data_IF_266131513629
#
_entry.id   IF_266131513629
#
_cell.length_a   1.000
_cell.length_b   1.000
_cell.length_c   1.000
_cell.angle_alpha   90.00
_cell.angle_beta   90.00
_cell.angle_gamma   90.00
#
_symmetry.space_group_name_H-M   'P 1'
#
loop_
_entity.id
_entity.type
_entity.pdbx_description
1 polymer ?
#
# COMPACT_ATOMS: atom_id res chain seq x y z
N UNK A 1 -4.86 -17.64 4.82
CA UNK A 1 -3.70 -16.37 4.79
C UNK A 1 -4.40 -15.42 5.53
N UNK A 2 -3.28 -15.04 5.82
CA UNK A 2 -3.12 -13.54 6.40
C UNK A 2 -3.46 -11.91 6.17
N UNK A 3 -3.73 -12.27 4.29
CA UNK A 3 -3.91 -10.60 3.83
C UNK A 3 -5.11 -11.04 2.70
N UNK A 4 -5.59 -9.67 2.37
CA UNK A 4 -7.07 -9.52 1.46
C UNK A 4 -6.09 -8.61 0.00
N UNK A 5 -6.18 -9.12 -1.03
CA UNK A 5 -6.28 -7.99 -2.08
C UNK A 5 -7.69 -7.95 -2.85
N UNK A 6 -7.55 -7.09 -3.40
CA UNK A 6 -8.87 -6.66 -4.49
C UNK A 6 -8.55 -5.50 -4.86
N UNK A 7 -9.54 -5.14 -6.38
CA UNK A 7 -9.75 -3.61 -6.59
C UNK A 7 -10.70 -2.91 -5.89
N UNK A 8 -10.33 -1.72 -5.49
CA UNK A 8 -11.50 -0.72 -4.57
C UNK A 8 -12.22 -0.05 -5.58
N UNK A 9 -12.14 0.31 -6.71
CA UNK A 9 -13.27 0.68 -7.36
C UNK A 9 -13.31 0.11 -8.94
N UNK A 10 -14.63 0.53 -9.60
CA UNK A 10 -14.83 0.22 -10.63
C UNK A 10 -13.87 0.09 -12.14
N UNK A 11 -13.30 1.43 -12.03
CA UNK A 11 -12.81 2.19 -12.94
C UNK A 11 -10.77 1.15 -12.86
N UNK A 12 -11.04 0.41 -12.04
CA UNK A 12 -9.55 -0.39 -11.69
C UNK A 12 -8.42 0.85 -11.27
N UNK A 13 -8.50 1.68 -10.56
CA UNK A 13 -7.71 2.54 -10.88
C UNK A 13 -7.09 2.55 -9.07
N UNK A 14 -7.82 1.98 -8.64
CA UNK A 14 -6.77 1.75 -6.98
C UNK A 14 -7.14 0.36 -6.39
N UNK A 15 -6.17 -0.46 -5.84
CA UNK A 15 -5.93 -1.91 -5.38
C UNK A 15 -6.31 -1.19 -4.03
N UNK A 16 -7.07 -2.32 -3.28
CA UNK A 16 -6.63 -2.34 -1.61
C UNK A 16 -6.33 -3.44 -1.17
N UNK A 17 -5.68 -3.27 -0.15
CA UNK A 17 -4.37 -4.55 0.13
C UNK A 17 -5.18 -4.66 1.69
N UNK A 18 -4.90 -5.83 2.57
CA UNK A 18 -5.16 -5.62 3.86
C UNK A 18 -4.50 -6.59 4.25
N UNK A 19 -4.17 -6.52 5.64
CA UNK A 19 -3.39 -7.14 6.49
C UNK A 19 -4.19 -7.60 7.39
N UNK A 20 -4.20 -9.09 7.56
CA UNK A 20 -5.42 -9.58 8.85
C UNK A 20 -4.60 -9.49 9.92
N UNK A 21 -5.63 -10.10 10.64
CA UNK A 21 -4.57 -10.19 12.42
C UNK A 21 -3.79 -11.73 12.52
N UNK A 22 -3.94 -12.42 11.27
CA UNK A 22 -3.28 -13.79 10.92
C UNK A 22 -2.02 -13.65 10.38
N UNK A 23 -1.60 -12.18 9.99
CA UNK A 23 -0.52 -12.25 8.75
C UNK A 23 0.44 -12.47 9.58
N UNK A 24 1.45 -12.79 8.63
CA UNK A 24 2.93 -13.41 9.02
C UNK A 24 3.62 -12.76 7.81
N UNK A 25 4.81 -12.73 8.03
CA UNK A 25 6.18 -11.88 7.09
C UNK A 25 5.52 -12.46 5.51
N UNK A 26 5.20 -14.00 5.58
CA UNK A 26 5.33 -14.36 3.76
C UNK A 26 3.87 -13.65 3.19
N UNK A 27 2.69 -12.98 4.07
CA UNK A 27 2.33 -12.18 3.43
C UNK A 27 2.59 -11.26 2.84
N UNK A 28 3.85 -10.41 3.38
CA UNK A 28 4.20 -9.17 2.90
C UNK A 28 4.61 -9.90 1.29
N UNK A 29 5.04 -10.67 1.11
CA UNK A 29 5.86 -10.79 0.14
C UNK A 29 4.75 -11.22 -1.18
N UNK A 30 3.71 -12.32 -0.46
CA UNK A 30 2.45 -12.46 -1.23
C UNK A 30 1.88 -11.36 -1.98
N UNK A 31 1.36 -10.12 -1.36
CA UNK A 31 0.96 -9.11 -1.60
C UNK A 31 1.18 -8.54 -2.42
N UNK A 32 2.82 -7.86 -2.35
CA UNK A 32 3.70 -7.56 -2.97
C UNK A 32 3.49 -7.85 -4.70
N UNK A 33 3.68 -9.45 -4.78
CA UNK A 33 3.62 -10.15 -5.73
C UNK A 33 2.54 -10.19 -6.55
N UNK A 34 1.30 -10.43 -5.76
CA UNK A 34 -0.30 -10.19 -6.28
C UNK A 34 -0.57 -8.72 -6.48
N UNK A 35 0.05 -7.80 -6.19
CA UNK A 35 -0.45 -6.14 -6.56
C UNK A 35 0.19 -6.14 -7.96
N UNK A 36 1.54 -6.72 -7.46
CA UNK A 36 2.05 -6.53 -9.04
C UNK A 36 1.36 -6.93 -10.33
N UNK A 37 1.09 -8.02 -10.07
CA UNK A 37 -0.02 -8.68 -11.07
C UNK A 37 -1.05 -8.37 -11.99
N UNK A 38 -1.86 -7.49 -10.88
CA UNK A 38 -2.90 -6.78 -10.61
C UNK A 38 -2.47 -5.23 -11.38
N UNK A 39 -1.68 -4.84 -11.15
CA UNK A 39 -1.02 -3.58 -11.98
C UNK A 39 -0.85 -3.32 -13.18
N UNK A 40 -0.09 -4.85 -13.88
CA UNK A 40 0.53 -5.46 -14.89
C UNK A 40 -0.84 -5.42 -15.76
N UNK A 41 -1.63 -5.75 -15.19
CA UNK A 41 -2.97 -6.26 -15.98
C UNK A 41 -4.01 -5.22 -16.41
N UNK A 42 -3.10 -4.08 -15.88
CA UNK A 42 -3.91 -2.64 -17.07
C UNK A 42 -2.71 -1.60 -17.46
N UNK A 43 -3.18 -0.83 -18.01
CA UNK A 43 -2.57 0.02 -18.89
C UNK A 43 -2.49 1.43 -18.07
N UNK A 44 -2.61 1.80 -17.30
CA UNK A 44 -2.96 3.08 -16.92
C UNK A 44 -2.58 3.06 -15.16
N UNK A 45 -2.82 4.05 -14.84
CA UNK A 45 -1.97 3.90 -13.22
C UNK A 45 -2.61 3.48 -12.38
N UNK A 46 -2.08 2.93 -11.52
CA UNK A 46 -3.31 2.56 -10.16
C UNK A 46 -2.75 2.99 -8.54
N UNK A 47 -3.59 3.45 -7.88
CA UNK A 47 -2.93 4.12 -6.61
C UNK A 47 -3.31 2.35 -5.58
N UNK A 48 -2.78 2.52 -4.72
CA UNK A 48 -2.77 1.85 -3.60
C UNK A 48 -3.19 1.90 -1.98
N UNK A 49 -4.52 0.97 -1.71
CA UNK A 49 -4.40 1.68 -0.25
C UNK A 49 -4.32 0.16 0.04
N UNK A 50 -3.25 0.50 1.43
CA UNK A 50 -2.49 -0.42 2.24
C UNK A 50 -3.18 -0.55 3.51
N UNK A 51 -3.91 -1.19 4.53
CA UNK A 51 -4.41 -1.64 5.55
C UNK A 51 -3.82 -2.25 6.39
N UNK A 52 -2.92 -2.18 7.82
CA UNK A 52 -1.73 -1.95 8.63
C UNK A 52 -2.62 -1.84 9.68
N UNK A 53 -4.04 -1.78 9.67
CA UNK A 53 -4.77 -1.54 11.47
C UNK A 53 -4.50 -2.67 12.31
N UNK A 54 -4.67 -4.02 11.49
CA UNK A 54 -4.56 -4.78 12.38
C UNK A 54 -3.22 -5.63 12.86
N UNK A 55 -2.07 -5.28 12.67
CA UNK A 55 -0.83 -5.37 12.55
C UNK A 55 0.09 -4.42 12.57
N UNK A 56 1.10 -5.12 13.35
CA UNK A 56 2.40 -4.13 12.87
C UNK A 56 3.60 -4.90 12.68
N UNK A 57 3.82 -4.84 11.52
CA UNK A 57 5.27 -5.59 10.93
C UNK A 57 6.44 -4.59 11.15
N UNK A 58 7.56 -5.45 11.19
CA UNK A 58 8.61 -4.94 11.28
C UNK A 58 9.29 -4.91 10.01
N UNK A 59 10.17 -4.11 9.52
CA UNK A 59 10.45 -4.63 7.57
C UNK A 59 11.96 -4.61 8.06
N UNK A 60 12.75 -5.60 7.27
CA UNK A 60 13.97 -5.93 7.37
C UNK A 60 14.66 -5.37 5.82
N UNK A 61 15.87 -4.83 5.67
CA UNK A 61 16.51 -4.50 4.66
C UNK A 61 15.88 -5.17 3.27
N UNK A 62 16.10 -6.40 3.77
CA UNK A 62 16.15 -7.84 2.77
C UNK A 62 14.53 -7.05 2.34
N UNK A 63 13.56 -6.99 3.17
CA UNK A 63 12.18 -6.86 2.83
C UNK A 63 12.04 -5.51 1.86
N UNK A 64 13.03 -4.78 2.44
CA UNK A 64 12.24 -3.52 1.78
C UNK A 64 13.25 -3.38 0.16
N UNK A 65 14.27 -4.15 0.31
CA UNK A 65 14.63 -4.14 -1.28
C UNK A 65 13.98 -5.50 -2.15
N UNK A 66 13.53 -6.17 -1.33
CA UNK A 66 12.25 -6.88 -1.99
C UNK A 66 11.13 -6.29 -2.33
N UNK A 67 10.50 -5.21 -1.86
CA UNK A 67 9.37 -4.39 -2.15
C UNK A 67 10.12 -3.50 -3.50
N UNK A 68 11.11 -2.70 -3.41
CA UNK A 68 11.59 -1.87 -4.30
C UNK A 68 11.56 -2.17 -6.15
N UNK A 69 11.84 -3.85 -5.35
CA UNK A 69 12.11 -4.93 -6.99
C UNK A 69 10.99 -4.94 -7.72
N UNK A 70 9.90 -5.18 -6.93
CA UNK A 70 8.63 -5.35 -7.52
C UNK A 70 7.44 -4.23 -7.83
N UNK A 71 7.85 -3.07 -7.60
CA UNK A 71 7.24 -1.60 -7.94
C UNK A 71 6.77 -1.91 -9.40
N UNK A 72 5.84 -1.75 -9.98
CA UNK A 72 5.48 -2.04 -10.98
C UNK A 72 5.29 -0.26 -11.50
N UNK A 73 5.85 -0.35 -13.12
CA UNK A 73 6.09 1.56 -14.03
C UNK A 73 4.50 2.37 -13.42
N UNK A 74 3.73 1.52 -13.05
CA UNK A 74 2.73 2.38 -13.45
C UNK A 74 1.52 2.29 -11.93
N UNK A 75 2.38 2.15 -10.54
CA UNK A 75 1.84 2.28 -9.22
C UNK A 75 2.15 3.63 -9.35
N UNK A 76 1.01 4.16 -9.06
CA UNK A 76 0.76 5.54 -8.22
C UNK A 76 1.42 5.72 -6.76
N UNK A 77 0.43 6.45 -5.97
CA UNK A 77 0.96 6.45 -4.77
C UNK A 77 0.07 5.73 -3.79
N UNK A 78 0.53 5.63 -2.77
CA UNK A 78 0.04 4.71 -1.21
C UNK A 78 -0.39 5.64 -0.60
N UNK A 79 -1.66 5.19 -0.15
CA UNK A 79 -2.25 5.85 1.32
C UNK A 79 -2.22 4.20 2.43
N UNK A 80 -1.77 4.42 3.37
CA UNK A 80 -1.26 3.43 4.49
C UNK A 80 -2.57 3.78 5.68
N UNK A 81 -3.48 2.85 5.92
CA UNK A 81 -4.08 2.46 6.85
C UNK A 81 -3.45 2.47 8.27
N UNK A 82 -3.54 2.96 8.84
CA UNK A 82 -2.80 3.09 10.40
C UNK A 82 -3.73 2.93 11.59
N UNK A 83 -3.50 2.88 12.84
CA UNK A 83 -4.23 3.32 13.70
C UNK A 83 -2.93 4.04 14.62
N UNK A 84 -4.15 5.22 14.90
CA UNK A 84 -3.96 6.82 15.12
C UNK A 84 -2.39 6.32 16.17
N UNK A 85 -2.36 5.52 17.25
CA UNK A 85 -1.26 5.36 18.58
C UNK A 85 0.00 5.09 17.69
N UNK A 86 -0.22 4.21 15.99
CA UNK A 86 1.40 3.34 15.26
C UNK A 86 1.71 4.53 14.32
N UNK A 87 1.00 5.83 14.18
CA UNK A 87 1.27 6.88 13.15
C UNK A 87 2.74 7.45 12.82
N UNK A 88 3.42 7.45 13.94
CA UNK A 88 4.61 8.28 13.97
C UNK A 88 5.34 7.31 13.84
N UNK A 89 5.11 6.03 14.42
CA UNK A 89 6.23 4.58 14.10
C UNK A 89 5.95 4.46 12.34
N UNK A 90 4.64 4.53 12.23
CA UNK A 90 4.78 4.39 10.68
C UNK A 90 5.54 5.17 10.21
N UNK A 91 5.26 6.40 10.16
CA UNK A 91 5.99 7.22 9.74
C UNK A 91 7.71 7.71 9.95
N UNK A 92 8.14 7.37 10.69
CA UNK A 92 9.38 7.10 10.77
C UNK A 92 10.41 5.73 9.88
N UNK A 93 9.52 4.99 9.57
CA UNK A 93 9.57 3.42 8.70
C UNK A 93 9.29 4.16 7.08
N UNK A 94 8.62 5.08 7.05
CA UNK A 94 8.58 5.35 5.45
C UNK A 94 9.56 6.16 5.29
N UNK A 95 9.93 7.29 6.02
CA UNK A 95 11.24 8.31 6.30
C UNK A 95 12.57 7.44 5.83
N UNK A 96 12.80 6.48 6.89
CA UNK A 96 13.50 5.47 6.52
C UNK A 96 13.79 4.74 5.17
N UNK A 97 12.64 3.90 4.68
CA UNK A 97 12.27 3.65 3.78
C UNK A 97 12.70 4.22 2.52
N UNK A 98 12.52 5.47 2.09
CA UNK A 98 12.70 6.22 1.17
C UNK A 98 13.54 6.31 0.53
N UNK A 99 14.74 6.12 1.69
CA UNK A 99 16.29 6.12 1.56
C UNK A 99 17.17 4.94 0.68
N UNK A 100 15.93 3.69 1.27
CA UNK A 100 16.58 2.15 0.85
C UNK A 100 15.82 1.77 -0.64
N UNK A 101 14.42 2.29 -0.55
CA UNK A 101 13.60 2.12 -1.89
C UNK A 101 12.89 3.21 -2.40
N UNK A 102 13.22 4.11 -2.82
CA UNK A 102 12.80 5.47 -3.18
C UNK A 102 11.28 5.16 -4.29
N UNK A 103 11.56 3.86 -4.45
CA UNK A 103 10.13 3.96 -5.89
C UNK A 103 8.87 3.27 -4.44
N UNK A 104 9.00 2.46 -3.88
CA UNK A 104 8.40 1.49 -3.35
C UNK A 104 7.72 2.62 -1.99
N UNK A 105 8.50 3.31 -1.64
CA UNK A 105 8.08 4.49 -0.88
C UNK A 105 7.81 5.78 -1.13
N UNK A 106 7.35 5.96 -2.50
CA UNK A 106 7.27 7.34 -3.08
C UNK A 106 6.18 7.66 -2.74
N UNK A 107 6.04 8.88 -2.51
CA UNK A 107 4.44 9.66 -1.91
C UNK A 107 3.20 9.13 -1.15
N UNK A 108 3.78 8.48 0.06
CA UNK A 108 3.10 7.72 0.67
C UNK A 108 2.51 8.98 1.75
N UNK A 109 0.73 8.21 2.01
CA UNK A 109 0.05 9.11 2.93
C UNK A 109 -0.76 8.29 3.96
N UNK A 110 -1.24 8.93 4.96
CA UNK A 110 -1.79 8.20 6.08
C UNK A 110 -3.13 8.63 6.69
N UNK A 111 -3.89 7.73 6.38
CA UNK A 111 -5.29 7.66 6.44
C UNK A 111 -5.42 6.79 7.83
N UNK A 112 -6.47 7.16 8.71
CA UNK A 112 -6.86 5.93 9.99
C UNK A 112 -8.13 5.25 9.12
N UNK A 113 -8.74 5.79 8.75
CA UNK A 113 -10.15 5.04 7.84
C UNK A 113 -10.18 4.62 6.76
N UNK A 114 -10.63 3.83 6.17
CA UNK A 114 -10.82 3.98 4.60
C UNK A 114 -11.69 5.11 3.92
N UNK A 115 -12.95 5.39 4.39
CA UNK A 115 -13.34 6.74 4.04
C UNK A 115 -11.88 8.16 4.09
N UNK A 116 -11.17 7.98 4.50
CA UNK A 116 -10.24 8.89 4.73
C UNK A 116 -9.19 8.91 3.41
N UNK A 117 -8.99 7.57 3.41
CA UNK A 117 -8.20 7.59 2.58
C UNK A 117 -8.26 7.52 0.97
N UNK A 118 -9.96 7.26 1.02
CA UNK A 118 -10.91 7.33 -0.48
C UNK A 118 -11.11 8.75 -0.51
N UNK A 119 -11.06 9.51 0.16
CA UNK A 119 -11.08 11.17 0.32
C UNK A 119 -9.88 11.65 -0.65
N UNK A 120 -8.92 11.17 0.09
CA UNK A 120 -7.30 11.90 -0.27
C UNK A 120 -7.49 11.51 -1.80
N UNK A 121 -7.52 10.50 -2.10
CA UNK A 121 -7.71 9.53 -3.70
C UNK A 121 -8.45 10.56 -4.35
N UNK A 122 -9.69 10.97 -3.53
CA UNK A 122 -10.46 11.66 -4.88
C UNK A 122 -10.42 12.75 -4.76
N UNK A 123 -9.91 13.81 -4.14
CA UNK A 123 -9.50 15.30 -3.93
C UNK A 123 -8.16 15.21 -4.56
N UNK A 124 -7.34 14.91 -4.21
CA UNK A 124 -5.89 15.01 -4.90
C UNK A 124 -5.65 14.14 -6.18
N UNK A 125 -6.05 13.57 -6.27
CA UNK A 125 -5.40 12.11 -7.42
C UNK A 125 -6.62 11.74 -8.49
N UNK A 126 -7.90 12.21 -9.08
CA UNK A 126 -8.79 12.59 -9.74
C UNK A 126 -9.44 10.76 -10.01
N UNK A 127 -9.50 10.24 -8.46
CA UNK A 127 -10.14 9.25 -8.35
C UNK A 127 -11.35 8.89 -8.06
N UNK A 128 -12.51 8.14 -9.50
CA UNK A 128 -13.51 7.91 -8.85
C UNK A 128 -14.05 7.08 -8.38
N UNK A 129 -14.72 7.10 -7.17
CA UNK A 129 -16.04 6.36 -6.90
C UNK A 129 -17.13 6.42 -6.61
N UNK A 130 -17.90 5.42 -7.18
CA UNK A 130 -19.68 5.41 -7.29
C UNK A 130 -20.31 5.79 -6.24
#
# INVERSE_FOLDING_TARGET
MGHLIQWDNEAKTVVYQQYTDNAVKDDLYYLAEESAALLKSVDHVVHLIIDERAIKLTLTTVDIKFLEKNVPPNQGVVVMLVNKNDMNYKKFVQNFGQKLAPNAFYQTYFATTIEEARHILQDHFDVHYP
#
